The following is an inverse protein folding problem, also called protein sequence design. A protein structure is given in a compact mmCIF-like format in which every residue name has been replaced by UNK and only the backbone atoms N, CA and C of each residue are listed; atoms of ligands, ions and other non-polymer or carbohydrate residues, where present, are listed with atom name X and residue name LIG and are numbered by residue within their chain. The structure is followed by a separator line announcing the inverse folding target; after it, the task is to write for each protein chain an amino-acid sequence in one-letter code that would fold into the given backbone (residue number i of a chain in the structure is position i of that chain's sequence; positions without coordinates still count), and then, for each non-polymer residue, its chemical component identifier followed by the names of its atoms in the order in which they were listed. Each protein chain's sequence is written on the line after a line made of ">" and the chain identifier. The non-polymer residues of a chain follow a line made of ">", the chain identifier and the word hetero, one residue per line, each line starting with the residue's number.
data_IF_985579689433
#
_entry.id   IF_985579689433
#
_cell.length_a   1.000
_cell.length_b   1.000
_cell.length_c   1.000
_cell.angle_alpha   90.00
_cell.angle_beta   90.00
_cell.angle_gamma   90.00
#
_symmetry.space_group_name_H-M   'P 1'
#
loop_
_entity.id
_entity.type
_entity.pdbx_description
1 polymer ?
#
# COMPACT_ATOMS: atom_id res chain seq x y z
N UNK A 1 19.77 -29.00 -29.38
CA UNK A 1 20.56 -29.60 -28.16
C UNK A 1 18.58 -30.25 -27.43
N UNK A 2 18.33 -31.19 -27.85
CA UNK A 2 17.09 -32.23 -27.62
C UNK A 2 16.58 -31.96 -26.38
N UNK A 3 17.53 -32.15 -25.62
CA UNK A 3 17.27 -32.65 -23.82
C UNK A 3 17.10 -31.61 -22.73
N UNK A 4 17.04 -30.11 -23.80
CA UNK A 4 16.78 -29.13 -22.80
C UNK A 4 15.31 -28.98 -22.92
N UNK A 5 14.55 -29.42 -23.76
CA UNK A 5 12.87 -28.68 -23.83
C UNK A 5 12.29 -30.12 -22.95
N UNK A 6 12.60 -31.35 -22.68
CA UNK A 6 11.66 -32.20 -22.37
C UNK A 6 12.06 -31.56 -20.78
N UNK A 7 12.99 -30.97 -19.89
CA UNK A 7 13.55 -30.89 -19.04
C UNK A 7 12.83 -29.35 -18.49
N UNK A 8 12.51 -28.78 -19.48
CA UNK A 8 11.48 -27.53 -19.63
C UNK A 8 10.11 -27.58 -19.56
N UNK A 9 10.04 -28.69 -19.85
CA UNK A 9 8.40 -28.68 -20.54
C UNK A 9 7.94 -29.29 -19.01
N UNK A 10 8.98 -30.46 -17.86
CA UNK A 10 8.20 -30.43 -16.94
C UNK A 10 8.24 -29.60 -16.05
N UNK A 11 9.42 -29.03 -16.01
CA UNK A 11 9.41 -27.48 -14.83
C UNK A 11 8.31 -26.66 -15.27
N UNK A 12 7.88 -26.18 -16.63
CA UNK A 12 6.93 -25.72 -17.07
C UNK A 12 5.38 -26.29 -16.31
N UNK A 13 5.15 -27.50 -16.68
CA UNK A 13 3.75 -28.53 -16.36
C UNK A 13 4.08 -28.21 -14.34
N UNK A 14 5.23 -28.49 -13.64
CA UNK A 14 4.82 -28.09 -12.28
C UNK A 14 4.69 -26.69 -11.94
N UNK A 15 5.58 -25.84 -12.61
CA UNK A 15 4.66 -24.23 -12.25
C UNK A 15 3.53 -24.32 -12.62
N UNK A 16 3.07 -24.67 -13.58
CA UNK A 16 1.83 -24.23 -14.18
C UNK A 16 0.51 -25.21 -13.09
N UNK A 17 0.83 -26.16 -12.27
CA UNK A 17 0.36 -26.67 -11.17
C UNK A 17 0.08 -25.99 -10.40
N UNK A 18 1.57 -25.85 -9.60
CA UNK A 18 1.57 -24.40 -8.39
C UNK A 18 1.10 -23.54 -9.03
N UNK A 19 0.85 -22.78 -9.86
CA UNK A 19 0.61 -21.43 -10.41
C UNK A 19 -1.53 -21.71 -10.09
N UNK A 20 -1.97 -22.40 -10.37
CA UNK A 20 -3.40 -22.87 -10.96
C UNK A 20 -3.78 -23.21 -9.30
N UNK A 21 -2.64 -23.76 -8.31
CA UNK A 21 -3.40 -23.82 -6.89
C UNK A 21 -3.36 -22.68 -6.17
N UNK A 22 -2.14 -22.31 -6.61
CA UNK A 22 -2.00 -20.59 -5.68
C UNK A 22 -3.16 -19.68 -5.92
N UNK A 23 -3.86 -19.54 -7.28
CA UNK A 23 -4.67 -18.83 -7.99
C UNK A 23 -6.22 -19.54 -7.25
N UNK A 24 -6.33 -20.95 -7.17
CA UNK A 24 -7.39 -21.34 -6.14
C UNK A 24 -7.55 -20.74 -4.67
N UNK A 25 -6.14 -21.21 -4.30
CA UNK A 25 -6.06 -20.84 -2.65
C UNK A 25 -6.47 -19.72 -2.49
N UNK A 26 -5.72 -18.59 -3.22
CA UNK A 26 -5.93 -16.91 -3.15
C UNK A 26 -7.33 -16.18 -3.39
N UNK A 27 -8.50 -17.08 -3.89
CA UNK A 27 -9.58 -16.59 -4.74
C UNK A 27 -8.93 -15.94 -5.71
N UNK A 28 -7.88 -15.95 -6.72
CA UNK A 28 -7.70 -15.07 -7.57
C UNK A 28 -8.91 -14.34 -8.40
N UNK A 29 -9.43 -15.71 -9.04
CA UNK A 29 -10.62 -15.33 -9.81
C UNK A 29 -11.74 -14.39 -9.26
N UNK A 30 -11.98 -14.83 -8.03
CA UNK A 30 -13.50 -13.91 -7.84
C UNK A 30 -13.33 -12.24 -7.42
N UNK A 31 -11.45 -12.14 -7.21
CA UNK A 31 -10.94 -10.68 -7.01
C UNK A 31 -11.05 -10.07 -8.18
N UNK A 32 -10.47 -10.85 -9.62
CA UNK A 32 -10.46 -10.45 -10.40
C UNK A 32 -11.75 -10.19 -11.46
N UNK A 33 -13.00 -11.13 -11.00
CA UNK A 33 -14.46 -10.55 -11.15
C UNK A 33 -15.08 -9.67 -10.67
N UNK A 34 -14.76 -9.10 -9.20
CA UNK A 34 -15.35 -7.97 -8.79
C UNK A 34 -14.63 -7.22 -9.25
N UNK A 35 -12.97 -7.05 -9.74
CA UNK A 35 -12.43 -5.63 -10.48
C UNK A 35 -12.96 -5.17 -11.30
N UNK A 36 -13.20 -6.68 -12.17
CA UNK A 36 -13.92 -6.15 -14.01
C UNK A 36 -15.15 -5.42 -13.35
N UNK A 37 -16.11 -6.13 -12.67
CA UNK A 37 -17.36 -5.52 -12.33
C UNK A 37 -16.59 -4.43 -12.06
N UNK A 38 -16.17 -3.49 -11.79
CA UNK A 38 -15.73 -2.08 -11.05
C UNK A 38 -15.26 -1.54 -12.19
N UNK A 39 -14.60 -2.09 -13.10
CA UNK A 39 -13.92 -1.74 -14.36
C UNK A 39 -15.08 -1.39 -15.62
N UNK A 40 -16.34 -2.04 -15.56
CA UNK A 40 -17.87 -1.56 -16.00
C UNK A 40 -17.95 -0.84 -16.30
N UNK A 41 -17.93 -0.77 -14.33
CA UNK A 41 -18.88 0.20 -13.89
C UNK A 41 -18.44 1.99 -14.18
N UNK A 42 -17.10 1.82 -14.03
CA UNK A 42 -16.54 3.13 -13.36
C UNK A 42 -15.41 3.14 -14.42
N UNK A 43 -15.05 1.96 -15.22
CA UNK A 43 -13.24 2.37 -16.11
C UNK A 43 -12.13 2.49 -15.60
N UNK A 44 -12.63 1.75 -14.50
CA UNK A 44 -11.07 1.20 -13.28
C UNK A 44 -11.50 -0.23 -12.74
N UNK A 45 -10.44 -0.84 -12.19
CA UNK A 45 -10.69 -2.14 -11.27
C UNK A 45 -9.45 -2.02 -10.42
N UNK A 46 -9.73 -2.23 -9.29
CA UNK A 46 -8.27 -2.96 -9.03
C UNK A 46 -8.56 -4.37 -7.75
N UNK A 47 -6.79 -4.99 -8.18
CA UNK A 47 -6.85 -6.57 -7.27
C UNK A 47 -5.84 -5.53 -6.37
N UNK A 48 -5.67 -6.42 -5.19
CA UNK A 48 -4.33 -6.69 -4.74
C UNK A 48 -3.83 -8.11 -4.38
N UNK A 49 -2.78 -8.18 -4.73
CA UNK A 49 -1.64 -9.56 -4.32
C UNK A 49 -1.41 -9.19 -3.47
N UNK A 50 -1.14 -10.02 -1.86
CA UNK A 50 -0.48 -10.03 -0.43
C UNK A 50 -0.24 -11.27 0.01
N UNK A 51 0.96 -11.19 0.81
CA UNK A 51 1.33 -12.57 1.20
C UNK A 51 0.51 -12.39 2.93
N UNK A 52 -0.17 -13.37 2.98
CA UNK A 52 -1.00 -13.54 4.20
C UNK A 52 0.12 -13.59 5.25
N UNK A 53 0.02 -12.94 6.54
CA UNK A 53 0.53 -13.01 7.18
C UNK A 53 0.02 -13.98 8.64
N UNK A 54 -1.24 -14.02 8.58
CA UNK A 54 -1.89 -15.80 9.18
C UNK A 54 -0.96 -17.11 8.75
N UNK A 55 -0.11 -17.35 9.42
CA UNK A 55 0.48 -18.75 8.99
C UNK A 55 -0.71 -19.97 9.41
N UNK A 56 -1.70 -19.78 9.52
CA UNK A 56 -3.22 -20.87 9.64
C UNK A 56 -3.82 -20.64 8.02
N UNK A 57 -3.58 -19.71 7.15
CA UNK A 57 -3.91 -19.67 6.17
C UNK A 57 -3.16 -19.82 4.74
N UNK A 58 -3.63 -19.73 3.72
CA UNK A 58 -3.00 -19.67 2.60
C UNK A 58 -1.86 -19.02 2.08
N UNK A 59 -0.80 -18.90 1.98
CA UNK A 59 0.53 -17.88 1.97
C UNK A 59 0.11 -16.64 1.15
N UNK A 60 -0.95 -16.57 -0.39
CA UNK A 60 -1.16 -15.78 -0.55
C UNK A 60 -2.40 -15.15 -0.45
N UNK A 61 -3.15 -14.04 -1.07
CA UNK A 61 -4.25 -13.69 -0.88
C UNK A 61 -4.57 -12.85 -2.04
N UNK A 62 -5.69 -12.78 -2.90
CA UNK A 62 -6.36 -11.66 -3.88
C UNK A 62 -7.22 -11.56 -3.23
N UNK A 63 -7.61 -10.00 -3.76
CA UNK A 63 -8.73 -9.06 -3.02
C UNK A 63 -8.72 -7.77 -4.22
N UNK A 64 -10.11 -7.49 -4.09
CA UNK A 64 -10.53 -6.39 -4.75
C UNK A 64 -11.00 -5.45 -4.30
N UNK A 65 -10.31 -4.27 -4.38
CA UNK A 65 -9.95 -3.34 -3.90
C UNK A 65 -11.07 -2.36 -4.41
N UNK A 66 -12.02 -1.52 -3.45
CA UNK A 66 -12.92 -0.27 -3.67
C UNK A 66 -12.34 0.65 -4.19
N UNK A 67 -12.97 1.19 -5.11
CA UNK A 67 -12.38 2.42 -6.08
C UNK A 67 -11.99 3.67 -4.84
N UNK A 68 -12.89 3.64 -3.75
CA UNK A 68 -13.12 4.89 -2.96
C UNK A 68 -12.16 4.45 -1.84
N UNK A 69 -11.26 3.58 -1.82
CA UNK A 69 -10.06 3.52 -1.09
C UNK A 69 -8.59 3.29 -1.75
N UNK A 70 -8.70 4.34 -3.01
CA UNK A 70 -7.61 3.95 -3.62
C UNK A 70 -7.46 5.63 -4.45
N UNK A 71 -6.76 6.61 -4.68
CA UNK A 71 -6.33 7.51 -5.21
C UNK A 71 -4.96 7.38 -5.54
N UNK A 72 -4.42 7.42 -7.00
CA UNK A 72 -3.54 8.05 -7.84
C UNK A 72 -3.30 9.10 -8.40
N UNK A 73 -2.42 9.29 -9.16
CA UNK A 73 -1.90 10.19 -10.21
C UNK A 73 -2.43 10.02 -11.06
N UNK A 74 -3.64 11.13 -11.39
CA UNK A 74 -4.74 10.68 -12.63
C UNK A 74 -4.34 11.45 -14.23
N UNK A 75 -2.81 12.19 -13.62
CA UNK A 75 -1.98 12.44 -14.95
C UNK A 75 -1.48 11.73 -15.49
N UNK A 76 -1.31 10.30 -14.66
CA UNK A 76 -0.55 9.46 -14.98
C UNK A 76 -1.31 8.48 -16.58
N UNK A 77 -0.19 8.14 -17.58
CA UNK A 77 -0.47 7.08 -17.71
C UNK A 77 -1.59 5.91 -17.63
N UNK A 78 -2.34 5.36 -18.34
CA UNK A 78 -3.38 4.28 -18.11
C UNK A 78 -2.64 3.00 -17.25
N UNK A 79 -1.54 2.95 -17.93
CA UNK A 79 -0.62 1.57 -16.97
C UNK A 79 0.05 1.81 -15.75
N UNK A 80 -0.28 3.35 -15.67
CA UNK A 80 -0.18 3.58 -14.23
C UNK A 80 1.95 3.85 -14.10
N UNK A 81 2.45 3.51 -15.28
CA UNK A 81 3.82 3.17 -15.39
C UNK A 81 4.83 4.78 -15.05
N UNK A 82 4.17 5.89 -15.03
CA UNK A 82 4.91 6.80 -14.75
C UNK A 82 3.79 7.61 -13.51
N UNK A 83 3.07 6.72 -13.03
CA UNK A 83 2.16 7.88 -11.79
C UNK A 83 3.79 8.29 -10.64
N UNK A 84 3.23 9.24 -9.81
CA UNK A 84 4.08 9.54 -8.79
C UNK A 84 3.98 9.50 -8.12
N UNK A 85 2.48 9.13 -7.38
CA UNK A 85 2.08 8.10 -6.06
C UNK A 85 1.00 7.39 -6.20
N UNK A 86 0.70 6.26 -5.68
CA UNK A 86 -0.38 5.81 -5.19
C UNK A 86 -0.93 5.89 -3.57
N UNK A 87 -1.79 5.93 -3.28
CA UNK A 87 -2.05 6.07 -1.59
C UNK A 87 -3.25 5.12 -1.72
N UNK A 88 -2.96 4.02 -0.96
CA UNK A 88 -4.41 3.46 -0.53
C UNK A 88 -5.38 3.39 1.09
N UNK A 89 -5.93 3.46 1.46
CA UNK A 89 -6.94 3.58 2.23
C UNK A 89 -7.61 2.46 3.21
N UNK A 90 -6.94 2.10 4.35
CA UNK A 90 -7.42 1.01 4.70
C UNK A 90 -8.34 0.88 6.22
N UNK A 91 -9.42 0.56 6.72
CA UNK A 91 -10.16 0.94 7.86
C UNK A 91 -9.49 -0.58 8.43
N UNK A 92 -9.03 -0.25 9.73
CA UNK A 92 -8.20 -1.34 10.12
C UNK A 92 -9.02 -1.14 12.08
N UNK A 93 -9.42 -2.70 12.89
CA UNK A 93 -9.64 -2.38 14.51
C UNK A 93 -8.42 -1.52 14.66
N UNK A 94 -8.45 -0.51 15.87
CA UNK A 94 -7.09 -0.10 16.64
C UNK A 94 -6.33 -1.27 16.89
N UNK A 95 -6.38 -2.12 18.11
CA UNK A 95 -5.97 -2.92 18.29
C UNK A 95 -5.06 -3.86 17.11
N UNK A 96 -5.97 -3.86 16.05
CA UNK A 96 -4.65 -4.50 14.98
C UNK A 96 -3.59 -3.89 14.70
N UNK A 97 -4.34 -2.20 14.26
CA UNK A 97 -3.33 -1.17 13.99
C UNK A 97 -2.25 -0.60 14.76
N UNK A 98 -1.76 -0.96 16.03
CA UNK A 98 -0.86 -0.55 17.01
C UNK A 98 0.00 -1.82 17.03
N UNK A 99 -0.59 -3.24 16.86
CA UNK A 99 0.24 -4.08 16.31
C UNK A 99 0.93 -4.23 15.21
N UNK A 100 0.42 -3.54 13.83
CA UNK A 100 1.36 -3.54 12.85
C UNK A 100 2.03 -2.36 12.89
N UNK A 101 2.05 -1.07 13.63
CA UNK A 101 2.70 -0.02 13.79
C UNK A 101 2.88 -0.18 14.92
N UNK A 102 3.80 -0.89 15.94
CA UNK A 102 4.44 -0.44 17.11
C UNK A 102 5.09 0.67 17.64
N UNK A 103 5.86 1.15 16.43
CA UNK A 103 6.43 2.41 17.06
C UNK A 103 5.66 3.38 17.00
N UNK A 104 3.98 3.58 17.01
CA UNK A 104 2.99 4.52 17.25
C UNK A 104 1.53 3.96 17.65
N UNK A 105 2.10 2.83 18.49
CA UNK A 105 0.64 1.86 19.08
C UNK A 105 -0.20 3.12 19.48
N UNK A 106 0.57 3.58 20.93
CA UNK A 106 0.35 4.28 22.19
C UNK A 106 -0.37 5.52 20.89
N UNK A 107 -0.05 6.41 20.42
CA UNK A 107 -0.58 7.29 19.29
C UNK A 107 -2.32 6.63 19.02
N UNK A 108 -1.93 5.34 18.32
CA UNK A 108 -2.76 4.62 17.79
C UNK A 108 -4.01 4.39 19.08
N UNK A 109 -3.38 3.75 19.65
CA UNK A 109 -4.60 3.24 20.82
C UNK A 109 -5.45 4.54 21.70
N UNK A 110 -4.38 5.90 21.82
CA UNK A 110 -5.00 6.90 22.17
C UNK A 110 -5.84 7.84 21.26
N UNK A 111 -5.83 7.71 20.03
CA UNK A 111 -6.45 8.21 19.16
C UNK A 111 -8.19 8.09 19.18
N UNK A 112 -8.67 7.10 20.05
CA UNK A 112 -9.78 7.30 20.77
C UNK A 112 -10.20 7.49 22.13
N UNK A 113 -8.99 7.62 22.82
CA UNK A 113 -9.38 8.22 24.10
C UNK A 113 -9.88 9.89 24.41
N UNK A 114 -8.92 11.19 23.09
CA UNK A 114 -9.11 12.30 23.15
C UNK A 114 -10.64 12.76 23.07
N UNK A 115 -11.47 11.71 22.87
CA UNK A 115 -13.12 12.51 22.34
C UNK A 115 -14.00 11.96 23.25
N UNK A 116 -13.37 11.75 24.08
CA UNK A 116 -14.18 11.14 25.52
C UNK A 116 -14.19 12.29 26.75
N UNK A 117 -13.54 12.89 26.48
CA UNK A 117 -12.76 14.75 26.84
C UNK A 117 -13.80 15.46 26.32
N UNK A 118 -14.02 15.35 25.60
CA UNK A 118 -14.88 16.71 24.55
C UNK A 118 -16.51 16.14 24.94
N UNK A 119 -16.53 16.38 26.62
CA UNK A 119 -17.78 16.56 26.82
C UNK A 119 -19.09 16.99 25.98
N UNK A 120 -19.99 16.73 25.32
CA UNK A 120 -20.73 17.67 24.75
C UNK A 120 -21.33 18.52 25.60
N UNK A 121 -21.84 18.11 26.69
CA UNK A 121 -21.62 18.99 28.06
C UNK A 121 -20.74 20.67 28.15
N UNK A 122 -19.68 20.46 27.65
CA UNK A 122 -18.54 21.72 27.96
C UNK A 122 -19.11 23.02 26.84
N UNK A 123 -19.75 22.64 25.65
CA UNK A 123 -19.93 23.23 24.70
C UNK A 123 -21.53 23.74 25.16
N UNK A 124 -22.21 22.94 25.56
CA UNK A 124 -23.28 23.57 26.40
C UNK A 124 -23.05 24.57 27.58
N UNK A 125 -22.06 25.53 28.04
CA UNK A 125 -21.85 26.10 29.29
C UNK A 125 -21.86 27.32 28.48
N UNK A 126 -21.04 27.24 27.26
CA UNK A 126 -20.58 28.98 26.97
C UNK A 126 -21.73 29.58 26.01
N UNK A 127 -22.67 29.22 25.93
CA UNK A 127 -23.87 29.23 24.92
C UNK A 127 -25.16 28.98 25.34
N UNK A 128 -25.75 29.79 25.83
CA UNK A 128 -27.22 29.47 26.61
C UNK A 128 -28.23 29.42 25.52
N UNK A 129 -29.12 28.87 26.16
CA UNK A 129 -30.63 28.38 25.64
C UNK A 129 -30.43 27.86 23.88
N UNK A 130 -29.69 27.45 22.88
CA UNK A 130 -29.41 26.64 21.90
C UNK A 130 -28.46 25.94 21.95
N UNK A 131 -28.46 25.34 22.74
CA UNK A 131 -27.66 24.20 23.48
C UNK A 131 -28.21 22.47 22.95
N UNK A 132 -29.86 22.78 22.87
CA UNK A 132 -30.69 21.24 22.51
C UNK A 132 -30.15 21.40 21.01
N UNK A 133 -30.39 22.33 20.51
CA UNK A 133 -30.36 22.76 18.61
C UNK A 133 -28.73 21.85 18.46
N UNK A 134 -27.61 22.75 18.86
CA UNK A 134 -26.48 22.29 18.72
C UNK A 134 -26.33 21.24 18.56
N UNK A 135 -26.69 20.40 19.78
CA UNK A 135 -26.18 18.74 19.90
C UNK A 135 -27.13 18.11 19.30
N UNK A 136 -27.91 18.18 18.93
CA UNK A 136 -28.78 17.99 18.02
C UNK A 136 -28.04 17.46 16.40
N UNK A 137 -27.71 18.74 16.39
CA UNK A 137 -27.27 18.83 15.06
C UNK A 137 -25.96 18.53 14.98
N UNK A 138 -24.74 18.31 15.97
CA UNK A 138 -23.97 17.84 15.93
C UNK A 138 -23.91 16.49 16.02
N UNK A 139 -24.96 15.75 16.62
CA UNK A 139 -25.29 14.17 16.40
C UNK A 139 -26.08 13.58 15.37
N UNK A 140 -26.86 15.13 14.67
CA UNK A 140 -26.98 14.73 13.08
C UNK A 140 -25.84 14.74 12.14
N UNK A 141 -25.32 15.76 11.95
CA UNK A 141 -23.99 15.50 11.32
C UNK A 141 -23.31 14.86 11.64
N UNK A 142 -23.29 14.20 12.49
CA UNK A 142 -22.00 13.01 13.00
C UNK A 142 -20.64 13.69 12.87
N UNK A 143 -19.95 14.03 13.82
CA UNK A 143 -18.42 14.40 13.90
C UNK A 143 -18.15 15.09 12.34
N UNK A 144 -17.35 16.16 12.53
CA UNK A 144 -16.29 16.65 11.34
C UNK A 144 -16.23 15.40 10.02
N UNK A 145 -16.50 16.17 9.14
CA UNK A 145 -15.91 15.45 7.79
C UNK A 145 -14.87 14.75 7.98
N UNK A 146 -13.83 15.11 8.61
CA UNK A 146 -12.51 14.87 8.57
C UNK A 146 -12.27 13.90 9.98
N UNK A 147 -12.89 13.73 10.88
CA UNK A 147 -12.96 13.18 11.14
C UNK A 147 -13.26 11.60 10.86
N UNK A 148 -14.45 11.38 10.55
CA UNK A 148 -15.46 10.52 9.53
C UNK A 148 -14.60 9.89 8.72
N UNK A 149 -13.70 10.78 8.17
CA UNK A 149 -12.45 9.98 6.94
C UNK A 149 -11.46 9.37 7.49
N UNK A 150 -11.70 9.31 8.97
CA UNK A 150 -10.07 8.57 9.14
C UNK A 150 -10.33 7.66 10.90
N UNK A 151 -11.30 7.85 11.16
CA UNK A 151 -11.81 7.30 12.32
C UNK A 151 -13.23 6.68 12.65
N UNK A 152 -13.10 5.25 12.75
CA UNK A 152 -14.60 5.14 13.69
C UNK A 152 -15.09 5.00 14.88
N UNK A 153 -15.75 5.72 15.64
CA UNK A 153 -15.26 5.05 16.83
C UNK A 153 -16.27 3.50 16.74
N UNK A 154 -17.82 3.71 16.34
CA UNK A 154 -18.30 2.93 16.87
C UNK A 154 -17.96 1.45 16.57
N UNK A 155 -17.08 1.42 15.91
CA UNK A 155 -16.84 0.08 15.18
C UNK A 155 -15.16 0.04 15.69
N UNK A 156 -15.01 0.73 16.50
CA UNK A 156 -13.20 1.13 17.27
C UNK A 156 -12.10 0.86 15.77
N UNK A 157 -12.51 1.39 14.61
CA UNK A 157 -11.69 1.47 13.94
C UNK A 157 -10.81 2.61 13.46
N UNK A 158 -9.59 2.34 12.84
CA UNK A 158 -8.96 3.73 12.50
C UNK A 158 -8.59 3.64 11.15
N UNK A 159 -8.42 4.88 10.07
CA UNK A 159 -8.26 4.55 8.76
C UNK A 159 -6.47 4.96 8.62
N UNK A 160 -5.91 3.85 7.73
CA UNK A 160 -4.87 4.09 7.46
C UNK A 160 -4.10 4.50 6.19
N UNK A 161 -3.36 5.36 5.93
CA UNK A 161 -3.28 5.59 4.62
C UNK A 161 -2.06 5.00 3.86
N UNK A 162 -1.54 3.79 3.32
CA UNK A 162 -0.68 3.54 2.68
C UNK A 162 -0.75 4.40 1.33
N UNK A 163 1.13 4.71 1.83
CA UNK A 163 1.65 6.03 0.59
C UNK A 163 2.46 5.35 0.25
N UNK A 164 2.32 4.83 -1.56
CA UNK A 164 3.63 4.69 -2.30
C UNK A 164 3.75 5.68 -3.09
N UNK A 165 5.26 6.33 -3.52
CA UNK A 165 5.59 7.44 -3.82
C UNK A 165 7.05 7.02 -4.92
N UNK A 166 6.85 7.56 -5.37
CA UNK A 166 8.36 7.76 -6.47
C UNK A 166 8.87 8.13 -5.97
N UNK A 167 10.27 8.13 -5.49
CA UNK A 167 11.76 9.09 -5.27
C UNK A 167 12.91 8.80 -6.03
N UNK A 168 13.13 10.09 -6.71
CA UNK A 168 14.22 10.15 -7.27
C UNK A 168 15.99 10.09 -6.79
N UNK A 169 16.33 8.74 -6.53
CA UNK A 169 17.94 9.28 -6.16
C UNK A 169 18.72 9.42 -7.36
N UNK A 170 20.22 10.25 -7.13
CA UNK A 170 20.82 10.28 -7.75
C UNK A 170 21.63 8.76 -7.73
N UNK A 171 21.93 7.55 -8.91
CA UNK A 171 22.84 7.03 -8.82
C UNK A 171 24.18 6.78 -9.85
N UNK A 172 25.48 6.68 -8.72
CA UNK A 172 26.43 6.73 -9.42
C UNK A 172 26.21 4.94 -10.00
N UNK A 173 26.94 5.13 -11.62
CA UNK A 173 27.03 3.57 -11.90
C UNK A 173 28.24 3.64 -12.81
N UNK A 174 28.46 2.32 -12.76
CA UNK A 174 29.97 2.46 -13.65
C UNK A 174 29.39 0.83 -14.85
N UNK A 175 30.00 1.39 -15.82
CA UNK A 175 29.50 0.43 -17.11
C UNK A 175 30.80 -0.82 -16.79
N UNK A 176 30.13 -2.18 -17.18
CA UNK A 176 31.50 -2.76 -17.13
C UNK A 176 31.93 -2.90 -19.01
N UNK A 177 33.13 -3.76 -19.07
CA UNK A 177 32.96 -3.59 -20.49
C UNK A 177 32.41 -4.84 -21.31
N UNK A 178 31.57 -5.31 -20.77
CA UNK A 178 30.55 -6.28 -20.78
C UNK A 178 29.38 -5.68 -21.26
N UNK A 179 29.13 -4.28 -20.94
CA UNK A 179 28.12 -3.44 -21.46
C UNK A 179 27.26 -3.44 -19.94
N UNK A 180 27.42 -4.65 -18.89
CA UNK A 180 26.36 -4.30 -17.73
C UNK A 180 26.52 -2.80 -16.67
N UNK A 181 25.56 -2.52 -16.37
CA UNK A 181 25.61 -1.49 -15.51
C UNK A 181 25.07 -2.35 -14.36
N UNK A 182 26.08 -1.46 -12.93
CA UNK A 182 26.33 -1.89 -11.69
C UNK A 182 26.37 -0.16 -11.06
N UNK A 183 25.90 -0.96 -10.08
CA UNK A 183 25.58 0.62 -9.11
C UNK A 183 27.23 0.60 -8.68
N UNK A 184 27.67 2.16 -8.01
CA UNK A 184 29.14 1.93 -7.40
C UNK A 184 28.78 2.38 -6.24
N UNK A 185 29.36 1.02 -5.71
CA UNK A 185 29.89 0.99 -4.54
C UNK A 185 31.14 1.90 -3.65
N UNK A 186 31.20 2.54 -3.08
CA UNK A 186 32.52 3.15 -2.40
C UNK A 186 33.32 2.18 -1.04
N UNK A 187 32.80 1.16 -0.77
CA UNK A 187 33.27 0.22 -0.43
C UNK A 187 34.15 -0.83 -0.83
N UNK A 188 33.80 -0.51 -2.21
CA UNK A 188 34.18 -1.46 -3.34
C UNK A 188 35.72 -2.24 -3.73
N UNK A 189 36.87 -2.31 -3.12
CA UNK A 189 38.36 -1.74 -3.84
C UNK A 189 37.98 -2.11 -5.89
N UNK A 190 37.51 -3.35 -5.79
CA UNK A 190 37.43 -3.26 -7.49
C UNK A 190 36.22 -2.15 -8.35
N UNK A 191 35.76 -1.24 -7.67
CA UNK A 191 34.95 -0.61 -8.11
C UNK A 191 35.56 0.44 -7.84
N UNK A 192 36.02 1.00 -6.94
CA UNK A 192 37.59 1.95 -6.84
C UNK A 192 38.39 1.97 -7.86
N UNK A 193 38.90 0.82 -7.78
CA UNK A 193 39.84 0.56 -9.25
C UNK A 193 39.32 0.81 -10.31
N UNK A 194 37.85 0.21 -10.66
CA UNK A 194 37.61 0.60 -12.01
C UNK A 194 37.65 1.86 -12.98
N UNK A 195 37.04 2.74 -11.29
CA UNK A 195 36.91 4.15 -11.90
C UNK A 195 38.57 4.84 -11.79
N UNK A 196 39.55 4.77 -11.25
CA UNK A 196 40.40 5.58 -11.67
C UNK A 196 41.52 4.84 -12.57
N UNK A 197 41.29 3.81 -12.96
CA UNK A 197 41.73 3.54 -14.00
C UNK A 197 41.02 3.95 -15.65
N UNK A 198 39.53 4.01 -15.21
CA UNK A 198 38.75 5.14 -16.20
C UNK A 198 39.52 6.53 -15.95
N UNK A 199 39.57 7.03 -14.75
CA UNK A 199 39.99 8.77 -14.61
C UNK A 199 41.29 8.22 -15.37
N UNK A 200 42.17 7.72 -15.28
CA UNK A 200 43.46 7.69 -16.02
C UNK A 200 43.75 7.66 -17.60
N UNK A 201 42.40 6.97 -18.29
CA UNK A 201 42.06 6.75 -19.31
C UNK A 201 42.02 8.34 -20.01
N UNK A 202 40.90 8.97 -19.40
CA UNK A 202 40.51 9.99 -19.88
C UNK A 202 41.37 11.27 -19.80
N UNK A 203 42.41 11.34 -18.67
CA UNK A 203 43.57 12.21 -18.42
C UNK A 203 44.94 11.80 -19.59
N UNK A 204 44.93 10.88 -20.17
CA UNK A 204 45.95 10.63 -21.33
C UNK A 204 45.49 11.23 -22.57
#
# INVERSE_FOLDING_TARGET
>A
IPDSDKANDDVAEALNYRLNQAERHSKADTACGEAYASEIKVGIGWVEVAREQDPFKYKYRCGSIHRNEIWWDWKAKPDLSDARFLIRRKWMHRKQAALMIPAQAELIEHAGAGWQQFDPGMLSLEGGASTGLSNAWLDERGWSIEEQQWRDIHNQQVCLFEVWYRDWQRVTVITSPDGRVIEYDPANIMHQQAVEARRTQVLA
#
